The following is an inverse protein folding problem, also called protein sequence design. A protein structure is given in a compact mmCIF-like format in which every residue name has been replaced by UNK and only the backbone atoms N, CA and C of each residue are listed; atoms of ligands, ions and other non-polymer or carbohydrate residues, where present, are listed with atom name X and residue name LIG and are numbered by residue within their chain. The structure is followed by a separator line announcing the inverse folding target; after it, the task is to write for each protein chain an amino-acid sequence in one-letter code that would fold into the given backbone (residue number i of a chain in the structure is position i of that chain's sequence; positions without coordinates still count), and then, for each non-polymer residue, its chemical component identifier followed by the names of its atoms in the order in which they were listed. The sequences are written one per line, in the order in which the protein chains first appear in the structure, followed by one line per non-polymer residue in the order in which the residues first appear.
data_IF_639349207463
#
_entry.id   IF_639349207463
#
_cell.length_a   1.000
_cell.length_b   1.000
_cell.length_c   1.000
_cell.angle_alpha   90.00
_cell.angle_beta   90.00
_cell.angle_gamma   90.00
#
_symmetry.space_group_name_H-M   'P 1'
#
loop_
_entity.id
_entity.type
_entity.pdbx_description
1 polymer ?
#
# COMPACT_ATOMS: atom_id res chain seq x y z
N UNK A 1 4.32 -13.17 12.48
CA UNK A 1 3.51 -12.81 11.55
C UNK A 1 2.70 -12.92 10.85
N UNK A 2 1.54 -12.22 10.96
CA UNK A 2 0.10 -12.63 10.47
C UNK A 2 0.18 -12.61 8.70
N UNK A 3 1.51 -11.90 8.30
CA UNK A 3 1.38 -11.29 6.45
C UNK A 3 2.84 -11.76 6.15
N UNK A 4 2.64 -11.88 4.81
CA UNK A 4 3.60 -12.16 3.73
C UNK A 4 4.18 -10.69 3.15
N UNK A 5 4.96 -9.56 3.84
CA UNK A 5 5.40 -8.39 2.63
C UNK A 5 6.49 -8.48 2.16
N UNK A 6 6.15 -7.76 0.66
CA UNK A 6 6.97 -7.43 -0.36
C UNK A 6 7.21 -6.39 -1.39
N UNK A 7 8.19 -5.45 -0.92
CA UNK A 7 8.10 -4.33 -1.55
C UNK A 7 8.15 -4.12 -3.48
N UNK A 8 7.48 -3.80 -4.03
CA UNK A 8 6.86 -4.09 -5.06
C UNK A 8 7.41 -2.49 -6.02
N UNK A 9 7.50 -1.97 -5.59
CA UNK A 9 7.83 -0.20 -5.73
C UNK A 9 8.81 -0.62 -7.38
N UNK A 10 8.74 -0.20 -8.62
CA UNK A 10 9.49 0.04 -9.71
C UNK A 10 10.68 0.46 -9.73
N UNK A 11 11.73 -0.08 -10.35
CA UNK A 11 13.14 0.23 -9.47
C UNK A 11 13.34 1.27 -10.25
N UNK A 12 13.03 2.36 -11.27
CA UNK A 12 12.64 3.96 -11.46
C UNK A 12 12.11 4.81 -10.61
N UNK A 13 11.25 4.34 -9.50
CA UNK A 13 10.73 5.06 -8.44
C UNK A 13 10.99 4.74 -7.07
N UNK A 14 12.03 3.65 -6.99
CA UNK A 14 12.88 3.30 -5.72
C UNK A 14 13.84 4.43 -5.40
N UNK A 15 13.92 5.25 -4.09
CA UNK A 15 14.65 5.89 -3.28
C UNK A 15 15.94 4.93 -2.97
N UNK A 16 17.01 5.22 -3.30
CA UNK A 16 18.30 4.95 -2.75
C UNK A 16 18.65 5.23 -1.17
N UNK A 17 18.15 6.45 -0.77
CA UNK A 17 18.02 6.55 0.66
C UNK A 17 17.14 7.88 1.18
N UNK A 18 16.24 7.64 2.19
CA UNK A 18 15.10 8.14 2.86
C UNK A 18 13.82 7.79 2.53
N UNK A 19 12.27 8.21 2.68
CA UNK A 19 11.23 8.07 3.56
C UNK A 19 10.35 8.56 2.25
N UNK A 20 11.00 7.79 1.04
CA UNK A 20 9.79 7.84 -0.57
C UNK A 20 9.03 6.99 -0.37
N UNK A 21 7.71 7.13 -1.29
CA UNK A 21 6.59 6.28 -1.86
C UNK A 21 6.70 5.30 -2.11
N UNK A 22 6.74 4.27 -1.46
CA UNK A 22 6.44 2.60 -1.77
C UNK A 22 5.58 1.79 -1.77
N UNK A 23 5.38 1.14 -3.04
CA UNK A 23 4.12 0.02 -3.07
C UNK A 23 4.69 -0.94 -2.23
N UNK A 24 4.41 -1.51 -1.14
CA UNK A 24 4.00 -2.12 -0.13
C UNK A 24 3.26 -3.44 -1.28
N UNK A 25 3.65 -4.79 -1.27
CA UNK A 25 2.58 -6.01 -1.54
C UNK A 25 2.35 -6.72 0.26
N UNK A 26 1.05 -6.66 0.51
CA UNK A 26 0.80 -7.09 1.96
C UNK A 26 0.03 -8.71 1.27
N UNK A 27 0.10 -9.95 1.87
CA UNK A 27 -0.02 -11.54 1.94
C UNK A 27 -0.97 -12.00 2.83
N UNK A 28 -1.57 -11.53 2.89
CA UNK A 28 -2.14 -12.49 4.63
C UNK A 28 -1.63 -14.27 4.22
N UNK A 29 -1.24 -14.65 5.83
CA UNK A 29 -1.07 -16.17 5.51
C UNK A 29 -2.05 -16.78 5.54
N UNK A 30 -3.13 -16.52 5.88
CA UNK A 30 -4.54 -16.88 6.21
C UNK A 30 -5.70 -15.81 5.96
N UNK A 31 -6.78 -16.61 4.99
CA UNK A 31 -7.62 -15.67 4.36
C UNK A 31 -8.55 -14.80 4.80
N UNK A 32 -9.07 -14.24 3.89
CA UNK A 32 -10.89 -13.26 4.16
C UNK A 32 -10.77 -12.15 4.90
N UNK A 33 -11.29 -11.06 4.68
CA UNK A 33 -13.30 -10.38 4.75
C UNK A 33 -13.00 -9.19 3.23
N UNK A 34 -14.22 -9.27 2.57
CA UNK A 34 -15.50 -9.40 2.84
C UNK A 34 -15.83 -8.27 4.34
N UNK A 35 -16.62 -6.99 3.76
CA UNK A 35 -17.12 -6.05 4.34
C UNK A 35 -15.41 -5.19 4.57
N UNK A 36 -15.97 -3.63 4.32
CA UNK A 36 -15.73 -2.65 5.18
C UNK A 36 -15.06 -1.31 3.77
N UNK A 37 -15.68 -0.45 3.49
CA UNK A 37 -15.62 0.96 2.66
C UNK A 37 -15.72 0.33 0.83
N UNK A 38 -15.80 1.21 0.11
CA UNK A 38 -15.48 1.24 -0.95
C UNK A 38 -13.78 1.61 -1.30
N UNK A 39 -13.09 1.15 -1.30
CA UNK A 39 -11.38 1.16 -1.49
C UNK A 39 -11.88 1.75 -3.25
N UNK A 40 -11.12 2.53 -3.47
CA UNK A 40 -11.17 3.43 -4.70
C UNK A 40 -9.71 4.39 -4.77
N UNK A 41 -9.13 4.48 -5.74
CA UNK A 41 -8.26 4.76 -6.57
C UNK A 41 -8.57 6.06 -7.31
N UNK A 42 -8.07 7.12 -7.90
CA UNK A 42 -8.09 8.60 -8.31
C UNK A 42 -7.06 9.01 -9.05
N UNK A 43 -6.84 9.28 -10.01
CA UNK A 43 -5.74 9.84 -10.87
C UNK A 43 -5.76 11.57 -10.67
N UNK A 44 -4.68 12.13 -10.34
CA UNK A 44 -4.30 13.23 -10.33
C UNK A 44 -3.06 13.98 -10.83
N UNK A 45 -3.24 14.47 -12.25
CA UNK A 45 -1.64 14.61 -12.72
C UNK A 45 -1.02 13.49 -12.69
N UNK A 46 0.02 13.40 -12.34
CA UNK A 46 1.10 12.39 -11.82
C UNK A 46 1.01 11.62 -10.47
N UNK A 47 -0.42 11.89 -10.23
CA UNK A 47 -0.11 11.11 -8.46
C UNK A 47 -1.58 10.18 -8.19
N UNK A 48 -1.38 9.16 -7.80
CA UNK A 48 -3.04 8.43 -7.56
C UNK A 48 -3.31 9.35 -5.66
N UNK A 49 -4.54 9.22 -6.36
CA UNK A 49 -5.16 9.50 -4.49
C UNK A 49 -6.03 7.84 -4.43
N UNK A 50 -5.61 7.44 -3.06
CA UNK A 50 -5.83 5.87 -2.69
C UNK A 50 -6.86 6.76 -1.16
N UNK A 51 -7.75 5.58 -1.53
CA UNK A 51 -8.99 5.92 -0.67
C UNK A 51 -8.76 4.25 -0.27
N UNK A 52 -8.74 4.13 1.01
CA UNK A 52 -8.60 2.87 2.10
C UNK A 52 -8.58 2.97 3.22
N UNK A 53 -8.45 1.67 3.93
CA UNK A 53 -8.47 1.83 5.26
C UNK A 53 -6.97 1.88 5.70
N UNK A 54 -7.22 2.81 6.96
CA UNK A 54 -6.13 3.15 7.36
C UNK A 54 -5.39 2.12 8.61
N UNK A 55 -4.41 1.71 8.47
CA UNK A 55 -3.98 0.66 9.44
C UNK A 55 -2.54 0.94 9.78
N UNK A 56 -2.44 0.62 10.97
CA UNK A 56 -0.68 0.42 12.05
C UNK A 56 0.53 0.13 11.53
N UNK A 57 1.43 0.76 10.68
CA UNK A 57 2.63 0.14 10.26
C UNK A 57 3.51 -0.77 11.16
N UNK A 58 3.36 -0.28 12.15
CA UNK A 58 4.07 -1.99 13.07
C UNK A 58 3.09 -3.06 12.83
N UNK A 59 2.00 -3.01 12.99
CA UNK A 59 1.42 -4.35 12.40
C UNK A 59 1.87 -5.47 11.26
N UNK A 60 2.93 -4.72 10.16
CA UNK A 60 3.18 -4.64 8.86
C UNK A 60 4.84 -4.82 9.23
N UNK A 61 5.52 -4.45 10.09
CA UNK A 61 6.86 -4.24 10.11
C UNK A 61 7.42 -3.11 9.36
N UNK A 62 5.97 -2.30 9.06
CA UNK A 62 6.95 -0.84 8.02
C UNK A 62 6.92 0.22 8.93
N UNK A 63 7.32 0.28 10.08
CA UNK A 63 7.06 1.20 11.14
C UNK A 63 8.48 2.21 10.71
N UNK A 64 9.31 1.93 10.55
CA UNK A 64 10.53 3.29 9.69
C UNK A 64 10.36 3.02 8.42
N UNK A 65 9.18 3.08 7.52
CA UNK A 65 9.15 2.98 6.11
C UNK A 65 7.86 4.46 6.00
N UNK A 66 7.15 4.76 7.30
CA UNK A 66 6.03 5.50 7.17
C UNK A 66 6.85 6.68 7.75
N UNK A 67 7.06 8.07 7.02
CA UNK A 67 7.72 9.02 7.46
C UNK A 67 6.41 10.23 8.08
N UNK A 68 7.26 11.57 8.28
CA UNK A 68 5.50 12.49 9.05
C UNK A 68 5.24 12.77 8.06
N UNK A 69 3.95 12.44 8.57
CA UNK A 69 2.45 13.45 7.76
C UNK A 69 1.90 12.28 6.98
N UNK A 70 3.08 10.98 6.42
CA UNK A 70 2.11 9.54 5.99
C UNK A 70 1.21 8.96 6.54
N UNK A 71 0.89 7.98 6.10
CA UNK A 71 -0.41 7.05 6.39
C UNK A 71 0.28 5.87 5.55
N UNK A 72 -0.35 4.46 6.06
CA UNK A 72 -0.04 3.21 5.55
C UNK A 72 -1.79 3.10 5.37
N UNK A 73 -2.33 3.07 3.70
CA UNK A 73 -3.49 2.77 3.53
C UNK A 73 -3.78 1.10 3.02
N UNK A 74 -4.59 0.19 3.50
CA UNK A 74 -4.78 -0.93 2.94
C UNK A 74 -5.90 -0.75 1.60
N UNK A 75 -5.15 -1.21 0.35
CA UNK A 75 -6.30 -1.53 -0.61
C UNK A 75 -6.53 -2.64 -0.90
N UNK A 76 -7.13 -3.24 -1.89
CA UNK A 76 -7.60 -4.44 -2.63
C UNK A 76 -6.75 -4.54 -3.71
N UNK A 77 -5.66 -5.31 -4.20
CA UNK A 77 -4.58 -5.47 -5.39
C UNK A 77 -5.10 -5.20 -6.24
N UNK A 78 -6.49 -5.70 -6.54
CA UNK A 78 -7.12 -5.27 -7.76
C UNK A 78 -7.43 -3.94 -8.40
N UNK A 79 -7.61 -3.04 -7.28
CA UNK A 79 -7.92 -1.56 -7.61
C UNK A 79 -6.64 -0.85 -8.72
N UNK A 80 -5.22 -1.49 -8.49
CA UNK A 80 -4.24 -1.15 -8.69
C UNK A 80 -3.94 -1.57 -10.33
N UNK A 81 -3.46 -3.21 -9.96
CA UNK A 81 -3.26 -4.24 -10.78
C UNK A 81 -4.56 -4.46 -12.42
N UNK A 82 -5.31 -3.88 -12.19
CA UNK A 82 -6.57 -4.44 -13.19
C UNK A 82 -6.82 -2.92 -14.17
N UNK A 83 -6.15 -1.40 -13.76
CA UNK A 83 -6.21 -0.53 -14.45
C UNK A 83 -5.59 -0.60 -15.61
N UNK A 84 -4.94 -1.37 -15.82
CA UNK A 84 -4.36 -1.86 -17.05
C UNK A 84 -5.03 -2.52 -18.06
N UNK A 85 -6.24 -3.18 -17.77
CA UNK A 85 -6.97 -4.29 -18.77
C UNK A 85 -8.32 -3.87 -18.81
#
# INVERSE_FOLDING_TARGET
MKYNIREITPEGLRCIIGGCPAIYEVTPKAMQSIMGGCNSVYEEGEHYLIIGERVEPSEFGLAGKVGEGEVLVQVPKRLIDDRGK
#
